data_IF_132188109874
#
_entry.id   IF_132188109874
#
_cell.length_a   1.000
_cell.length_b   1.000
_cell.length_c   1.000
_cell.angle_alpha   90.00
_cell.angle_beta   90.00
_cell.angle_gamma   90.00
#
_symmetry.space_group_name_H-M   'P 1'
#
loop_
_entity.id
_entity.type
_entity.pdbx_description
1 polymer ?
#
# COMPACT_ATOMS: atom_id res chain seq x y z
N UNK A 1 -3.76 20.69 -4.95
CA UNK A 1 -3.74 19.61 -4.25
C UNK A 1 -5.22 18.97 -3.67
N UNK A 2 -6.08 19.83 -4.01
CA UNK A 2 -7.87 19.35 -3.48
C UNK A 2 -7.49 18.39 -4.97
N UNK A 3 -7.33 18.38 -6.25
CA UNK A 3 -8.21 17.51 -7.21
C UNK A 3 -7.59 16.01 -7.55
N UNK A 4 -6.98 15.60 -7.32
CA UNK A 4 -5.97 14.19 -7.08
C UNK A 4 -6.73 13.53 -5.83
N UNK A 5 -6.82 14.22 -4.57
CA UNK A 5 -7.58 12.99 -3.63
C UNK A 5 -9.40 12.91 -4.21
N UNK A 6 -9.92 14.04 -4.81
CA UNK A 6 -10.99 13.77 -5.58
C UNK A 6 -10.81 12.73 -6.47
N UNK A 7 -9.79 12.42 -7.11
CA UNK A 7 -9.59 11.50 -8.44
C UNK A 7 -9.90 10.26 -7.99
N UNK A 8 -8.89 9.99 -6.55
CA UNK A 8 -8.55 8.87 -5.92
C UNK A 8 -9.68 8.00 -5.50
N UNK A 9 -10.81 8.95 -4.75
CA UNK A 9 -11.97 8.94 -4.42
C UNK A 9 -13.03 8.31 -5.41
N UNK A 10 -12.88 8.93 -6.61
CA UNK A 10 -13.70 8.65 -7.87
C UNK A 10 -12.92 7.05 -7.81
N UNK A 11 -11.77 6.92 -7.97
CA UNK A 11 -11.50 5.92 -8.79
C UNK A 11 -11.96 4.65 -7.94
N UNK A 12 -11.84 4.74 -6.41
CA UNK A 12 -11.97 3.75 -5.63
C UNK A 12 -13.44 3.53 -5.59
N UNK A 13 -14.43 5.06 -5.00
CA UNK A 13 -15.91 4.97 -5.09
C UNK A 13 -16.93 4.40 -6.23
N UNK A 14 -16.11 5.35 -7.45
CA UNK A 14 -16.79 4.29 -8.63
C UNK A 14 -16.45 3.72 -9.86
N UNK A 15 -15.59 3.56 -10.18
CA UNK A 15 -14.87 2.45 -10.82
C UNK A 15 -14.56 1.49 -9.88
N UNK A 16 -14.82 1.47 -8.47
CA UNK A 16 -14.19 0.34 -7.96
C UNK A 16 -12.75 -0.57 -8.25
N UNK A 17 -12.05 0.05 -8.52
CA UNK A 17 -10.65 -0.11 -9.31
C UNK A 17 -10.08 0.25 -8.67
N UNK A 18 -9.49 -1.17 -7.39
CA UNK A 18 -8.17 -0.79 -6.61
C UNK A 18 -7.20 -0.68 -7.13
N UNK A 19 -6.65 -1.84 -8.51
CA UNK A 19 -5.75 -1.94 -9.07
C UNK A 19 -5.04 0.10 -9.82
N UNK A 20 -6.42 0.89 -10.58
CA UNK A 20 -6.26 1.95 -10.91
C UNK A 20 -5.95 2.74 -9.81
N UNK A 21 -6.50 2.51 -8.65
CA UNK A 21 -6.00 3.55 -7.30
C UNK A 21 -4.35 3.48 -6.97
N UNK A 22 -4.15 2.18 -7.03
CA UNK A 22 -2.80 1.76 -6.48
C UNK A 22 -1.40 2.70 -7.94
N UNK A 23 -2.33 2.32 -9.06
CA UNK A 23 -1.27 3.01 -10.40
C UNK A 23 -1.26 4.58 -9.68
N UNK A 24 -2.24 5.25 -9.57
CA UNK A 24 -2.54 6.55 -9.72
C UNK A 24 -1.78 7.07 -8.35
N UNK A 25 -2.00 6.43 -7.26
CA UNK A 25 -0.67 6.76 -5.92
C UNK A 25 0.69 6.63 -6.64
N UNK A 26 1.24 5.43 -7.09
CA UNK A 26 2.05 5.76 -7.78
C UNK A 26 2.94 6.53 -8.69
N UNK A 27 1.83 7.17 -9.61
CA UNK A 27 2.48 7.68 -10.76
C UNK A 27 2.38 9.23 -10.34
N UNK A 28 1.74 9.84 -9.05
CA UNK A 28 1.60 10.57 -8.34
C UNK A 28 3.01 11.05 -7.08
N UNK A 29 3.74 9.40 -6.99
CA UNK A 29 4.27 9.23 -5.98
C UNK A 29 4.58 10.15 -4.60
N UNK A 30 3.03 10.38 -3.86
CA UNK A 30 2.68 11.19 -2.94
C UNK A 30 2.31 9.79 -1.83
N UNK A 31 2.98 10.44 -0.68
CA UNK A 31 2.62 9.56 0.56
C UNK A 31 0.85 10.07 1.39
N UNK A 32 0.90 11.52 1.17
CA UNK A 32 -0.43 11.52 1.36
C UNK A 32 -2.01 10.80 0.41
N UNK A 33 -1.59 10.98 -0.65
CA UNK A 33 -2.13 10.06 -1.75
C UNK A 33 -2.42 8.39 -1.27
N UNK A 34 -0.92 7.54 -0.43
CA UNK A 34 -1.12 6.75 -0.26
C UNK A 34 -1.76 6.29 1.32
N UNK A 35 -1.83 7.28 2.15
CA UNK A 35 -2.42 7.37 3.38
C UNK A 35 -3.94 7.42 2.93
N UNK A 36 -4.39 8.37 2.01
CA UNK A 36 -6.01 8.25 1.76
C UNK A 36 -6.74 7.41 1.48
N UNK A 37 -5.67 6.40 0.37
CA UNK A 37 -6.00 5.27 -0.26
C UNK A 37 -6.48 3.93 1.04
N UNK A 38 -5.40 4.08 1.48
CA UNK A 38 -5.24 2.92 2.77
C UNK A 38 -6.46 3.37 3.76
N UNK A 39 -6.61 4.59 4.30
CA UNK A 39 -7.94 5.06 5.34
C UNK A 39 -9.26 4.22 4.18
N UNK A 40 -9.31 4.24 3.16
CA UNK A 40 -10.80 4.00 2.49
C UNK A 40 -10.84 3.03 2.11
N UNK A 41 -9.31 2.04 1.83
CA UNK A 41 -9.83 0.92 1.40
C UNK A 41 -9.39 -0.12 2.52
N UNK A 42 -9.08 0.17 3.63
CA UNK A 42 -8.98 -0.55 5.13
C UNK A 42 -10.17 -1.24 5.86
N UNK A 43 -11.23 -1.03 5.71
CA UNK A 43 -12.31 -1.32 5.77
C UNK A 43 -12.43 -2.96 5.25
N UNK A 44 -12.09 -2.62 3.51
CA UNK A 44 -12.37 -3.94 3.08
C UNK A 44 -11.33 -4.97 3.18
N UNK A 45 -11.63 -5.79 3.59
CA UNK A 45 -10.08 -7.17 3.44
C UNK A 45 -10.13 -7.68 2.18
N UNK A 46 -10.96 -7.32 1.30
CA UNK A 46 -10.13 -8.18 0.00
C UNK A 46 -9.03 -6.68 -0.70
N UNK A 47 -9.46 -5.14 -0.50
CA UNK A 47 -8.47 -4.63 -0.80
C UNK A 47 -7.18 -4.34 0.25
N UNK A 48 -7.04 -4.97 1.35
CA UNK A 48 -5.78 -5.15 2.17
C UNK A 48 -5.30 -5.96 1.77
N UNK A 49 -5.41 -7.17 1.21
CA UNK A 49 -5.15 -8.35 0.78
C UNK A 49 -4.17 -7.60 -0.19
N UNK A 50 -4.93 -7.09 -1.00
CA UNK A 50 -4.32 -6.33 -2.35
C UNK A 50 -2.83 -5.59 -2.16
N UNK A 51 -2.97 -4.72 -0.89
CA UNK A 51 -2.18 -3.37 -0.90
C UNK A 51 -1.29 -4.11 -0.18
N UNK A 52 -1.34 -4.98 0.69
CA UNK A 52 0.14 -6.08 1.44
C UNK A 52 0.56 -6.62 0.29
N UNK A 53 0.59 -7.21 -0.45
CA UNK A 53 1.29 -7.81 -1.80
C UNK A 53 1.75 -6.69 -2.92
N UNK A 54 1.50 -5.35 -2.73
CA UNK A 54 2.13 -3.97 -3.59
C UNK A 54 2.81 -3.26 -2.99
N UNK A 55 2.34 -2.77 -1.84
CA UNK A 55 2.72 -1.49 -0.66
C UNK A 55 4.12 -1.54 -0.81
N UNK A 56 4.54 -2.81 -0.33
CA UNK A 56 5.86 -2.59 0.21
C UNK A 56 7.10 -2.27 -0.81
N UNK A 57 6.56 -2.27 -2.38
CA UNK A 57 7.64 -1.81 -3.06
C UNK A 57 7.49 0.13 -3.09
N UNK A 58 6.88 0.77 -2.55
CA UNK A 58 6.42 2.16 -2.44
C UNK A 58 6.50 2.84 -1.24
N UNK A 59 6.31 2.58 -0.73
CA UNK A 59 5.89 3.35 0.94
C UNK A 59 6.13 2.23 1.87
N UNK A 60 6.25 3.36 2.90
CA UNK A 60 6.66 1.81 4.53
C UNK A 60 5.43 1.07 4.78
N UNK A 61 5.14 0.03 4.70
CA UNK A 61 4.31 -1.05 4.93
C UNK A 61 3.74 -0.87 6.71
N UNK A 62 4.50 -0.21 7.46
CA UNK A 62 3.50 -0.13 8.50
C UNK A 62 2.60 0.53 8.33
N UNK A 63 2.83 1.82 7.60
CA UNK A 63 1.31 2.64 6.69
C UNK A 63 -0.50 2.02 6.91
N UNK A 64 0.12 0.90 6.42
CA UNK A 64 -0.81 -0.32 5.99
C UNK A 64 -1.38 -0.60 7.42
N UNK A 65 -0.64 -1.59 8.42
CA UNK A 65 -0.69 -2.25 9.32
C UNK A 65 -1.25 -1.21 10.69
N UNK A 66 -0.83 0.11 10.83
CA UNK A 66 -1.34 0.32 11.66
C UNK A 66 -2.50 1.22 11.51
N UNK A 67 -3.21 1.13 10.43
CA UNK A 67 -4.74 1.41 9.70
C UNK A 67 -5.53 0.33 9.57
N UNK A 68 -5.03 -0.87 10.05
CA UNK A 68 -5.74 -2.59 9.86
C UNK A 68 -6.51 -2.40 11.01
N UNK A 69 -8.03 -2.35 11.08
CA UNK A 69 -8.89 -2.06 11.91
C UNK A 69 -8.81 -3.96 12.68
N UNK A 70 -8.87 -4.02 13.67
CA UNK A 70 -8.93 -5.13 14.88
C UNK A 70 -10.13 -6.02 14.53
N UNK A 71 -10.02 -6.59 14.15
CA UNK A 71 -11.30 -7.85 13.82
C UNK A 71 -11.61 -8.18 12.23
N UNK A 72 -10.73 -7.27 11.52
CA UNK A 72 -10.55 -8.23 10.07
C UNK A 72 -10.52 -9.35 9.69
N UNK A 73 -10.56 -10.09 9.20
CA UNK A 73 -10.79 -11.52 8.60
C UNK A 73 -9.89 -11.45 7.13
N UNK A 74 -8.73 -10.88 7.09
CA UNK A 74 -7.68 -11.02 6.46
C UNK A 74 -7.16 -12.26 6.20
N UNK A 75 -7.81 -13.48 5.19
CA UNK A 75 -7.18 -14.73 5.34
C UNK A 75 -5.63 -14.39 4.82
N UNK A 76 -4.88 -15.71 5.47
CA UNK A 76 -3.50 -15.75 4.89
C UNK A 76 -2.42 -14.29 5.21
N UNK A 77 -3.30 -13.08 6.42
CA UNK A 77 -3.02 -11.92 6.64
C UNK A 77 -1.33 -12.33 7.55
N UNK A 78 -1.02 -12.69 8.22
CA UNK A 78 0.22 -13.10 9.04
C UNK A 78 1.30 -13.70 7.99
N UNK A 79 0.75 -14.57 7.34
CA UNK A 79 1.75 -14.77 6.09
C UNK A 79 2.47 -13.80 4.71
N UNK A 80 1.09 -12.92 4.25
CA UNK A 80 1.13 -11.69 3.58
C UNK A 80 2.23 -11.08 4.04
N UNK A 81 1.68 -10.14 5.14
CA UNK A 81 2.62 -9.71 6.25
C UNK A 81 4.35 -9.94 6.18
N UNK A 82 4.36 -11.04 6.55
CA UNK A 82 5.90 -11.69 7.18
C UNK A 82 6.43 -11.66 5.28
N UNK A 83 5.66 -12.12 4.46
CA UNK A 83 6.59 -12.16 3.41
C UNK A 83 6.70 -10.85 2.90
N UNK A 84 6.01 -9.84 2.97
CA UNK A 84 5.99 -8.47 2.29
C UNK A 84 6.98 -7.87 3.35
N UNK A 85 7.27 -8.25 4.69
CA UNK A 85 8.16 -7.45 5.26
C UNK A 85 9.67 -8.24 4.95
N UNK A 86 9.73 -9.51 4.78
CA UNK A 86 11.18 -10.08 4.17
C UNK A 86 11.24 -9.60 2.74
N UNK A 87 10.59 -9.24 1.63
CA UNK A 87 10.54 -8.13 0.72
C UNK A 87 11.33 -7.22 0.86
N UNK A 88 10.62 -6.21 1.66
CA UNK A 88 11.13 -4.97 2.07
C UNK A 88 12.25 -5.29 2.77
N UNK A 89 12.87 -5.77 3.16
CA UNK A 89 13.92 -5.89 4.04
C UNK A 89 14.91 -6.36 3.35
N UNK A 90 15.08 -7.44 2.33
CA UNK A 90 15.60 -7.65 1.14
C UNK A 90 15.71 -6.24 0.09
N UNK A 91 14.47 -5.58 -0.18
CA UNK A 91 15.01 -4.56 -1.19
C UNK A 91 15.78 -3.34 -0.46
N UNK A 92 16.00 -3.01 1.23
CA UNK A 92 16.98 -2.33 1.60
C UNK A 92 17.99 -2.59 1.49
N UNK A 93 18.56 -3.77 2.38
CA UNK A 93 19.52 -4.87 2.31
C UNK A 93 20.61 -4.26 0.67
N UNK A 94 19.88 -4.81 -0.39
CA UNK A 94 20.24 -4.15 -2.00
C UNK A 94 20.26 -3.34 -2.09
N UNK A 95 19.89 -2.06 -1.69
CA UNK A 95 20.06 -0.62 -1.71
C UNK A 95 21.42 -0.57 -1.22
N UNK A 96 21.24 -0.61 0.29
CA UNK A 96 22.36 -0.84 1.00
C UNK A 96 24.07 -1.12 0.49
N UNK A 97 23.84 -2.42 0.12
CA UNK A 97 24.80 -3.12 -0.57
C UNK A 97 25.19 -2.07 -1.99
N UNK A 98 24.40 -1.64 -2.75
CA UNK A 98 24.57 -0.68 -4.08
C UNK A 98 25.43 0.30 -3.95
N UNK A 99 25.29 0.64 -2.91
CA UNK A 99 25.59 2.23 -2.41
C UNK A 99 27.27 2.14 -1.94
N UNK A 100 27.50 0.75 -1.05
CA UNK A 100 28.67 0.83 -0.80
C UNK A 100 29.92 0.28 -2.20
N UNK A 101 29.11 -0.31 -3.39
CA UNK A 101 30.24 0.05 -4.40
C UNK A 101 29.54 0.99 -5.43
N UNK A 102 28.99 2.03 -5.15
CA UNK A 102 28.78 3.09 -6.17
C UNK A 102 29.39 4.63 -5.48
#
# INVERSE_FOLDING_TARGET
IGNTREALQIIIEKLNDINQAISFCQEHNDKELWTDLIKQTVDKPEYVTLLLKRIGNYVDPRMLIENIQSGCEIKDLKESLAKMMCDYHLQLSVQEACKIIT
#
